data_IF_254202963057
#
_entry.id   IF_254202963057
#
_cell.length_a   1.000
_cell.length_b   1.000
_cell.length_c   1.000
_cell.angle_alpha   90.00
_cell.angle_beta   90.00
_cell.angle_gamma   90.00
#
_symmetry.space_group_name_H-M   'P 1'
#
loop_
_entity.id
_entity.type
_entity.pdbx_description
1 polymer ?
#
# COMPACT_ATOMS: atom_id res chain seq x y z
N UNK A 1 3.81 -1.12 -21.19
CA UNK A 1 2.62 -1.73 -20.39
C UNK A 1 2.62 -1.49 -19.29
N UNK A 2 2.37 -0.49 -18.61
CA UNK A 2 2.54 0.21 -17.22
C UNK A 2 1.30 -0.01 -16.53
N UNK A 3 1.21 -1.50 -16.07
CA UNK A 3 -0.48 -1.14 -15.00
C UNK A 3 -0.52 -0.60 -13.85
N UNK A 4 -1.45 0.35 -13.70
CA UNK A 4 -1.68 1.27 -12.86
C UNK A 4 -2.17 0.28 -11.38
N UNK A 5 -1.58 1.00 -10.44
CA UNK A 5 -2.01 1.00 -9.04
C UNK A 5 -0.58 -0.45 -8.60
N UNK A 6 0.30 0.16 -8.11
CA UNK A 6 1.46 -0.64 -6.86
C UNK A 6 1.59 0.61 -6.01
N UNK A 7 0.45 1.24 -5.05
CA UNK A 7 0.83 2.47 -4.35
C UNK A 7 2.10 1.93 -3.48
N UNK A 8 2.86 2.12 -3.81
CA UNK A 8 4.19 1.93 -2.88
C UNK A 8 3.97 3.30 -1.62
N UNK A 9 4.04 2.87 -0.47
CA UNK A 9 3.45 3.76 0.21
C UNK A 9 4.68 4.25 1.12
N UNK A 10 5.88 3.41 0.67
CA UNK A 10 7.20 4.21 1.08
C UNK A 10 6.90 5.58 0.96
N UNK A 11 6.75 6.67 -0.36
CA UNK A 11 6.81 7.86 -0.64
C UNK A 11 5.78 8.89 1.05
N UNK A 12 4.80 8.35 0.74
CA UNK A 12 3.45 8.42 1.88
C UNK A 12 3.82 8.93 3.54
N UNK A 13 4.60 7.46 3.40
CA UNK A 13 4.55 7.46 5.33
C UNK A 13 5.62 8.04 5.54
N UNK A 14 6.87 8.54 4.76
CA UNK A 14 7.65 9.13 4.80
C UNK A 14 7.69 10.62 4.85
N UNK A 15 7.07 10.87 4.20
CA UNK A 15 6.52 12.39 3.69
C UNK A 15 5.30 13.01 3.86
N UNK A 16 4.73 13.35 5.28
CA UNK A 16 3.81 13.94 6.20
C UNK A 16 3.28 14.99 4.82
N UNK A 17 4.40 15.72 4.29
CA UNK A 17 3.58 17.29 3.67
C UNK A 17 3.05 16.68 1.95
N UNK A 18 4.01 15.54 1.46
CA UNK A 18 3.44 14.88 0.07
C UNK A 18 1.96 14.04 0.21
N UNK A 19 1.37 13.70 1.45
CA UNK A 19 -0.16 12.90 2.04
C UNK A 19 -0.63 14.88 1.89
N UNK A 20 -0.64 15.52 3.36
CA UNK A 20 -0.94 16.90 3.69
C UNK A 20 -1.31 17.65 2.24
N UNK A 21 -0.67 17.54 1.34
CA UNK A 21 -0.81 18.53 0.11
C UNK A 21 -1.76 17.86 -1.41
N UNK A 22 -2.08 16.30 -1.07
CA UNK A 22 -2.63 15.95 -2.12
C UNK A 22 -4.29 15.26 -1.79
N UNK A 23 -4.33 15.20 -0.09
CA UNK A 23 -5.10 14.79 0.56
C UNK A 23 -6.73 15.33 0.27
N UNK A 24 -6.73 16.60 0.56
CA UNK A 24 -8.10 16.68 0.16
C UNK A 24 -8.76 16.79 -1.52
N UNK A 25 -7.30 16.77 -2.51
CA UNK A 25 -8.12 16.52 -3.56
C UNK A 25 -7.98 15.08 -4.45
N UNK A 26 -7.91 14.03 -3.25
CA UNK A 26 -8.49 12.75 -3.83
C UNK A 26 -8.98 11.96 -2.79
N UNK A 27 -9.39 12.71 -2.11
CA UNK A 27 -10.33 12.71 -1.04
C UNK A 27 -11.61 11.38 -0.96
N UNK A 28 -12.56 12.35 -2.32
CA UNK A 28 -13.70 12.24 -2.33
C UNK A 28 -13.73 11.13 -4.27
N UNK A 29 -12.28 11.73 -4.94
CA UNK A 29 -12.48 11.19 -6.10
C UNK A 29 -11.91 9.55 -6.01
N UNK A 30 -11.07 9.20 -4.68
CA UNK A 30 -10.33 8.04 -4.56
C UNK A 30 -11.33 6.91 -3.90
N UNK A 31 -12.54 7.27 -3.25
CA UNK A 31 -12.87 6.62 -2.49
C UNK A 31 -13.90 4.97 -2.76
N UNK A 32 -13.53 4.26 -1.86
CA UNK A 32 -13.42 2.74 -2.41
C UNK A 32 -12.49 1.98 -2.92
N UNK A 33 -11.22 2.59 -3.34
CA UNK A 33 -10.55 2.13 -4.18
C UNK A 33 -10.11 1.12 -3.51
N UNK A 34 -9.54 0.12 -4.47
CA UNK A 34 -8.80 -1.27 -3.65
C UNK A 34 -7.01 -0.85 -3.20
N UNK A 35 -6.73 -1.67 -2.53
CA UNK A 35 -5.27 -1.52 -2.16
C UNK A 35 -4.64 -2.38 -1.63
N UNK A 36 -3.26 -2.81 -1.58
CA UNK A 36 -2.66 -3.60 -0.81
C UNK A 36 -1.08 -2.86 -0.53
N UNK A 37 -0.34 -3.16 0.33
CA UNK A 37 0.93 -2.80 0.48
C UNK A 37 1.71 -3.70 0.71
N UNK A 38 3.30 -3.25 0.26
CA UNK A 38 4.35 -4.18 0.59
C UNK A 38 5.68 -3.22 1.60
N UNK A 39 6.01 -3.43 2.45
CA UNK A 39 6.51 -2.82 3.26
C UNK A 39 7.77 -3.76 3.60
N UNK A 40 8.98 -2.64 3.33
CA UNK A 40 10.43 -3.39 4.13
C UNK A 40 10.93 -2.94 5.01
N UNK A 41 11.22 -3.05 6.29
CA UNK A 41 11.47 -2.85 7.67
C UNK A 41 13.10 -3.45 7.89
N UNK A 42 14.11 -2.63 8.39
CA UNK A 42 15.36 -3.24 9.24
C UNK A 42 14.87 -3.71 10.39
N UNK A 43 13.82 -3.35 11.31
CA UNK A 43 13.44 -3.72 12.91
C UNK A 43 11.62 -2.55 12.96
N UNK A 44 10.95 -3.76 13.12
CA UNK A 44 9.84 -3.41 13.29
C UNK A 44 9.10 -2.91 11.53
N UNK A 45 8.08 -3.15 11.88
CA UNK A 45 7.13 -2.64 10.65
C UNK A 45 5.76 -1.65 11.11
N UNK A 46 5.27 -1.77 12.80
CA UNK A 46 4.22 -1.89 12.72
C UNK A 46 3.85 0.07 12.61
N UNK A 47 4.84 0.92 13.06
CA UNK A 47 4.29 2.22 12.87
C UNK A 47 4.54 2.43 11.52
N UNK A 48 5.09 1.82 10.57
CA UNK A 48 4.44 1.90 9.12
C UNK A 48 3.17 1.47 8.80
N UNK A 49 3.20 0.48 9.26
CA UNK A 49 1.62 -0.27 8.79
C UNK A 49 0.97 0.94 9.69
N UNK A 50 0.73 0.92 10.92
CA UNK A 50 -0.10 2.09 11.30
C UNK A 50 -0.33 3.58 10.52
N UNK A 51 0.55 3.75 9.94
CA UNK A 51 0.44 4.97 9.19
C UNK A 51 0.23 4.94 7.42
N UNK A 52 -0.05 3.50 7.44
CA UNK A 52 -0.87 3.08 6.22
C UNK A 52 -2.71 3.00 7.00
N UNK A 53 -2.72 2.04 7.62
CA UNK A 53 -3.73 2.29 7.72
C UNK A 53 -4.60 3.30 8.30
N UNK A 54 -4.25 4.26 8.68
CA UNK A 54 -4.56 5.63 8.99
C UNK A 54 -5.03 6.13 7.84
N UNK A 55 -4.29 6.36 6.84
CA UNK A 55 -4.19 6.98 5.43
C UNK A 55 -5.17 6.74 4.70
N UNK A 56 -5.34 5.37 4.64
CA UNK A 56 -6.14 4.82 3.97
C UNK A 56 -7.82 4.16 4.59
N UNK A 57 -7.52 4.41 5.61
CA UNK A 57 -8.94 4.52 6.78
C UNK A 57 -9.86 5.87 5.83
N UNK A 58 -8.51 7.16 6.23
CA UNK A 58 -8.93 8.45 6.20
C UNK A 58 -9.18 8.70 4.07
N UNK A 59 -8.62 8.24 3.60
CA UNK A 59 -9.25 8.19 2.14
C UNK A 59 -10.53 7.30 1.89
N UNK A 60 -10.96 6.36 2.69
CA UNK A 60 -11.88 5.68 2.61
C UNK A 60 -11.46 4.19 1.69
N UNK A 61 -10.12 3.81 1.79
CA UNK A 61 -9.68 2.86 0.26
C UNK A 61 -9.94 1.42 0.88
N UNK A 62 -10.48 0.64 0.09
CA UNK A 62 -10.47 -1.04 0.47
C UNK A 62 -9.67 -2.14 0.39
N UNK A 63 -8.83 -2.88 1.89
CA UNK A 63 -7.90 -3.52 2.08
C UNK A 63 -8.43 -4.67 1.13
N UNK A 64 -7.51 -5.07 0.15
CA UNK A 64 -7.80 -6.40 -1.02
C UNK A 64 -7.24 -7.69 -0.11
N UNK A 65 -5.45 -6.97 0.15
CA UNK A 65 -4.85 -8.43 0.72
C UNK A 65 -4.14 -8.09 1.98
N UNK A 66 -3.55 -9.25 2.85
CA UNK A 66 -2.75 -8.49 3.98
C UNK A 66 -1.61 -7.60 3.44
N UNK A 67 -0.72 -6.76 4.56
CA UNK A 67 0.56 -6.42 3.87
C UNK A 67 1.15 -7.60 3.77
N UNK A 68 2.27 -7.22 3.19
CA UNK A 68 3.45 -8.44 2.64
C UNK A 68 4.70 -7.21 3.71
N UNK A 69 5.51 -8.24 5.16
CA UNK A 69 6.06 -7.01 5.78
C UNK A 69 7.69 -7.97 5.07
N UNK A 70 8.59 -7.61 4.73
CA UNK A 70 9.91 -8.14 4.75
C UNK A 70 10.75 -7.39 5.28
N UNK A 71 11.50 -8.07 6.65
CA UNK A 71 12.21 -7.66 7.15
C UNK A 71 13.92 -8.63 6.48
N UNK A 72 14.88 -7.16 6.58
CA UNK A 72 16.16 -7.59 6.54
C UNK A 72 16.21 -8.34 4.68
N UNK A 73 17.34 -9.44 4.45
CA UNK A 73 16.82 -9.48 3.10
C UNK A 73 16.37 -9.74 2.39
N UNK A 74 15.47 -9.86 1.37
CA UNK A 74 14.00 -10.63 0.75
C UNK A 74 14.50 -12.17 0.26
N UNK A 75 13.72 -12.86 0.47
CA UNK A 75 13.65 -14.20 0.59
C UNK A 75 12.99 -14.81 -0.68
N UNK A 76 13.09 -15.86 -1.26
CA UNK A 76 12.20 -16.42 -2.21
C UNK A 76 10.68 -16.44 -2.13
N UNK A 77 10.20 -16.69 -0.88
CA UNK A 77 9.24 -16.53 -0.17
C UNK A 77 8.26 -15.40 0.26
N UNK A 78 9.03 -14.24 0.02
CA UNK A 78 8.77 -12.72 0.23
C UNK A 78 8.48 -12.09 -1.56
N UNK A 79 9.43 -12.62 -2.57
CA UNK A 79 8.88 -12.25 -3.57
C UNK A 79 7.78 -12.76 -4.40
N UNK A 80 7.42 -14.63 -4.24
CA UNK A 80 6.39 -15.09 -3.89
C UNK A 80 5.22 -14.20 -3.78
N UNK A 81 5.37 -13.94 -2.27
CA UNK A 81 3.88 -13.15 -1.10
C UNK A 81 3.73 -11.68 -2.16
N UNK A 82 4.91 -10.74 -2.76
CA UNK A 82 4.73 -9.91 -3.42
C UNK A 82 4.19 -9.91 -4.70
N UNK A 83 4.22 -11.30 -4.75
CA UNK A 83 3.33 -11.96 -6.56
C UNK A 83 2.13 -11.91 -6.71
N UNK A 84 1.52 -12.65 -5.70
CA UNK A 84 0.47 -12.79 -5.08
C UNK A 84 -0.60 -11.59 -4.82
N UNK A 85 0.33 -10.55 -4.16
CA UNK A 85 -0.46 -9.45 -3.51
C UNK A 85 -0.48 -8.66 -4.90
N UNK A 86 0.22 -8.49 -5.81
CA UNK A 86 0.24 -7.63 -7.03
C UNK A 86 -0.97 -8.52 -7.70
N UNK A 87 -1.24 -9.65 -7.74
CA UNK A 87 -1.88 -10.47 -8.38
C UNK A 87 -3.44 -10.36 -8.21
N UNK A 88 -3.73 -10.22 -6.90
CA UNK A 88 -4.80 -9.89 -5.68
C UNK A 88 -5.42 -8.89 -6.39
N UNK A 89 -4.40 -7.70 -6.34
CA UNK A 89 -4.90 -6.10 -6.44
C UNK A 89 -5.51 -6.31 -7.29
N UNK A 90 -4.61 -6.14 -8.68
CA UNK A 90 -4.47 -6.40 -10.29
C UNK A 90 -6.02 -7.58 -10.68
N UNK A 91 -6.73 -8.37 -10.05
CA UNK A 91 -7.93 -9.28 -10.05
C UNK A 91 -9.11 -8.52 -10.05
N UNK A 92 -8.66 -7.59 -8.05
CA UNK A 92 -9.79 -6.28 -8.06
C UNK A 92 -10.30 -5.10 -8.88
N UNK A 93 -9.29 -4.89 -9.43
CA UNK A 93 -9.40 -3.81 -10.72
C UNK A 93 -10.13 -4.44 -12.19
N UNK A 94 -10.45 -5.51 -12.06
CA UNK A 94 -10.93 -5.94 -13.19
C UNK A 94 -12.38 -6.43 -13.04
N UNK A 95 -13.28 -6.06 -12.19
CA UNK A 95 -14.51 -5.73 -11.77
C UNK A 95 -15.21 -4.80 -11.92
#
# INVERSE_FOLDING_TARGET
MLVSAVLIVREFTNNKHAFDSSYYQILDSTRGRPFGCYLHANEGAEGAERAVETITTGLGWTRVAPNVVVSGTPSKDDLESCWELGATIAAGLMG
#
